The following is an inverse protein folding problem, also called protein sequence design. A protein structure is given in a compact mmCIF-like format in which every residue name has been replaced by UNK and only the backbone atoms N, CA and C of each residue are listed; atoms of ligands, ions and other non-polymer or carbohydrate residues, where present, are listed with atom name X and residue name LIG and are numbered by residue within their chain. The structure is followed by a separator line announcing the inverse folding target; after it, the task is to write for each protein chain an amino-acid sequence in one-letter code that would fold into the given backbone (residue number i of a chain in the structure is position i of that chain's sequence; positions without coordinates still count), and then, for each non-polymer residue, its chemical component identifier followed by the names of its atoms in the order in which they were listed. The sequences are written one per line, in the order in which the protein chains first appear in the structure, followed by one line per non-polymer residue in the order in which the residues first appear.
data_IF_459857757999
#
_entry.id   IF_459857757999
#
_cell.length_a   1.000
_cell.length_b   1.000
_cell.length_c   1.000
_cell.angle_alpha   90.00
_cell.angle_beta   90.00
_cell.angle_gamma   90.00
#
_symmetry.space_group_name_H-M   'P 1'
#
loop_
_entity.id
_entity.type
_entity.pdbx_description
1 polymer ?
#
# COMPACT_ATOMS: atom_id res chain seq x y z
N UNK A 1 -13.27 4.62 8.18
CA UNK A 1 -13.11 5.65 6.93
C UNK A 1 -14.17 5.43 6.04
N UNK A 2 -15.36 5.82 5.90
CA UNK A 2 -16.66 5.98 5.66
C UNK A 2 -16.87 5.76 4.29
N UNK A 3 -15.88 6.53 3.12
CA UNK A 3 -15.94 6.46 1.55
C UNK A 3 -15.11 5.82 0.87
N UNK A 4 -14.62 4.53 1.48
CA UNK A 4 -13.85 3.86 1.31
C UNK A 4 -14.88 2.34 1.27
N UNK A 5 -15.46 2.31 2.31
CA UNK A 5 -16.43 1.28 2.87
C UNK A 5 -18.18 1.37 1.42
N UNK A 6 -18.19 2.45 1.14
CA UNK A 6 -19.40 3.20 0.33
C UNK A 6 -19.02 3.07 -0.86
N UNK A 7 -17.75 2.60 -1.38
CA UNK A 7 -17.33 2.43 -3.22
C UNK A 7 -17.23 0.85 -3.14
N UNK A 8 -16.79 0.54 -2.07
CA UNK A 8 -16.96 -0.79 -1.89
C UNK A 8 -17.99 -1.62 -2.21
N UNK A 9 -19.22 -1.22 -0.90
CA UNK A 9 -20.42 -1.22 -1.12
C UNK A 9 -21.67 -1.24 -2.60
N UNK A 10 -21.07 0.28 -3.11
CA UNK A 10 -21.75 0.53 -4.34
C UNK A 10 -21.26 -0.38 -5.61
N UNK A 11 -19.59 -0.79 -5.62
CA UNK A 11 -19.25 -1.00 -7.01
C UNK A 11 -18.94 -2.31 -7.06
N UNK A 12 -18.57 -3.02 -5.99
CA UNK A 12 -18.94 -4.81 -5.21
C UNK A 12 -17.19 -5.58 -6.56
N UNK A 13 -16.21 -4.76 -6.29
CA UNK A 13 -15.22 -5.36 -7.55
C UNK A 13 -14.35 -6.51 -6.74
N UNK A 14 -14.44 -7.19 -7.99
CA UNK A 14 -13.80 -8.82 -8.19
C UNK A 14 -12.47 -8.62 -7.77
N UNK A 15 -11.91 -7.14 -8.48
CA UNK A 15 -10.44 -7.11 -8.18
C UNK A 15 -10.09 -6.08 -7.69
N UNK A 16 -8.74 -5.64 -6.90
CA UNK A 16 -8.19 -4.82 -6.55
C UNK A 16 -6.40 -4.25 -7.37
N UNK A 17 -6.56 -3.21 -7.82
CA UNK A 17 -5.18 -3.16 -7.85
C UNK A 17 -4.75 -1.58 -7.21
N UNK A 18 -3.79 -1.66 -5.46
CA UNK A 18 -3.61 -0.93 -4.88
C UNK A 18 -2.39 -0.28 -5.35
N UNK A 19 -2.80 0.68 -6.70
CA UNK A 19 -2.00 1.49 -6.89
C UNK A 19 -1.67 2.78 -6.43
N UNK A 20 -2.38 3.67 -5.40
CA UNK A 20 -2.96 4.24 -4.26
C UNK A 20 -1.96 4.62 -3.88
N UNK A 21 -0.50 5.72 -3.19
CA UNK A 21 -0.06 5.79 -1.86
C UNK A 21 0.97 7.29 -2.00
N UNK A 22 0.98 7.75 -1.20
CA UNK A 22 1.86 8.97 -1.34
C UNK A 22 3.47 8.79 -1.27
N UNK A 23 3.46 9.25 -2.10
CA UNK A 23 5.04 9.42 -2.81
C UNK A 23 5.69 10.84 -3.10
N UNK A 24 6.70 10.18 -3.31
CA UNK A 24 7.82 11.45 -3.01
C UNK A 24 9.41 11.29 -2.97
N UNK A 25 9.98 12.54 -3.82
CA UNK A 25 11.53 12.02 -3.51
C UNK A 25 12.21 12.50 -2.49
N UNK A 26 13.54 12.68 -1.96
CA UNK A 26 14.84 12.65 -0.53
C UNK A 26 13.98 13.58 -0.12
N UNK A 27 13.61 14.91 -0.12
CA UNK A 27 13.45 15.66 0.30
C UNK A 27 11.76 16.18 0.79
N UNK A 28 11.02 14.97 0.27
CA UNK A 28 9.51 15.26 0.80
C UNK A 28 9.27 13.93 1.73
N UNK A 29 10.35 12.91 1.73
CA UNK A 29 10.00 12.03 2.74
C UNK A 29 10.88 12.12 3.78
N UNK A 30 11.96 13.10 3.53
CA UNK A 30 12.51 13.73 5.10
C UNK A 30 11.76 15.06 5.43
N UNK A 31 11.06 15.76 4.66
CA UNK A 31 10.23 16.51 5.48
C UNK A 31 8.84 15.84 5.93
N UNK A 32 8.35 14.94 5.54
CA UNK A 32 6.87 14.41 5.81
C UNK A 32 7.09 13.40 6.78
N UNK A 33 7.63 13.05 6.95
CA UNK A 33 7.81 11.38 7.40
C UNK A 33 6.91 10.74 8.13
N UNK A 34 6.15 11.34 8.73
CA UNK A 34 4.97 10.95 9.91
C UNK A 34 3.65 10.80 8.79
N UNK A 35 3.23 11.66 7.82
CA UNK A 35 2.54 11.69 6.59
C UNK A 35 2.81 10.66 5.93
N UNK A 36 3.74 10.64 5.38
CA UNK A 36 4.17 9.33 4.36
C UNK A 36 3.51 8.28 5.20
N UNK A 37 4.01 8.24 6.18
CA UNK A 37 3.90 6.77 7.12
C UNK A 37 2.30 6.73 7.18
N UNK A 38 1.28 7.35 7.70
CA UNK A 38 0.30 7.42 8.42
C UNK A 38 -0.51 7.43 6.89
N UNK A 39 -0.62 8.62 5.76
CA UNK A 39 -1.17 8.02 4.83
C UNK A 39 -1.27 6.91 4.63
N UNK A 40 -0.32 6.20 4.12
CA UNK A 40 0.42 5.05 3.23
C UNK A 40 -0.62 4.00 4.23
N UNK A 41 -0.06 3.78 5.74
CA UNK A 41 -1.10 2.87 6.35
C UNK A 41 -2.55 2.85 6.56
N UNK A 42 -2.93 4.31 6.30
CA UNK A 42 -4.33 4.51 6.30
C UNK A 42 -5.13 4.02 4.45
N UNK A 43 -4.50 3.91 3.66
CA UNK A 43 -5.06 3.79 2.14
C UNK A 43 -4.67 2.59 1.88
N UNK A 44 -3.55 1.75 2.64
CA UNK A 44 -3.38 0.14 2.82
C UNK A 44 -4.43 -0.24 3.61
N UNK A 45 -4.60 -0.15 4.73
CA UNK A 45 -5.67 -0.41 5.77
C UNK A 45 -6.62 -0.35 5.42
N UNK A 46 -7.29 0.19 4.81
CA UNK A 46 -8.48 0.60 3.90
C UNK A 46 -9.00 -0.38 3.27
N UNK A 47 -8.56 -0.10 2.30
CA UNK A 47 -8.47 -0.81 1.06
C UNK A 47 -8.26 -2.43 1.23
N UNK A 48 -7.42 -2.45 1.96
CA UNK A 48 -7.32 -4.53 1.96
C UNK A 48 -8.12 -4.83 2.67
N UNK A 49 -8.91 -4.23 3.94
CA UNK A 49 -9.82 -4.31 4.64
C UNK A 49 -11.02 -4.48 4.32
N UNK A 50 -11.22 -3.54 3.48
CA UNK A 50 -12.88 -3.60 2.72
C UNK A 50 -12.80 -4.35 1.36
N UNK A 51 -11.28 -5.24 1.12
CA UNK A 51 -11.23 -5.76 -0.15
C UNK A 51 -11.64 -7.27 0.70
N UNK A 52 -11.33 -7.70 1.81
CA UNK A 52 -11.93 -8.77 2.33
C UNK A 52 -13.06 -8.94 3.03
N UNK A 53 -13.80 -7.55 3.64
CA UNK A 53 -15.10 -7.50 3.54
C UNK A 53 -16.23 -8.17 2.92
N UNK A 54 -15.50 -7.46 1.50
CA UNK A 54 -16.85 -7.56 0.19
C UNK A 54 -16.11 -8.90 -0.54
N UNK A 55 -15.31 -9.73 -0.07
CA UNK A 55 -14.81 -10.92 -0.86
C UNK A 55 -14.50 -10.72 -2.49
N UNK A 56 -13.44 -9.28 -2.35
CA UNK A 56 -13.01 -9.54 -3.21
C UNK A 56 -11.83 -10.57 -3.72
N UNK A 57 -11.50 -11.36 -4.79
CA UNK A 57 -11.32 -12.57 -5.35
C UNK A 57 -9.67 -12.49 -5.34
N UNK A 58 -8.84 -11.13 -6.11
CA UNK A 58 -7.55 -10.92 -5.62
C UNK A 58 -7.81 -9.67 -5.42
N UNK A 59 -6.31 -9.31 -5.14
CA UNK A 59 -5.74 -7.92 -4.32
C UNK A 59 -3.90 -7.92 -5.53
N UNK A 60 -3.59 -6.99 -5.89
CA UNK A 60 -2.83 -6.52 -6.21
C UNK A 60 -2.19 -5.54 -5.47
N UNK A 61 -1.11 -5.87 -4.38
CA UNK A 61 -0.59 -4.09 -3.41
C UNK A 61 1.29 -4.03 -4.58
N UNK A 62 0.97 -2.97 -5.02
CA UNK A 62 2.15 -2.26 -5.28
C UNK A 62 3.08 -1.82 -4.57
N UNK A 63 4.34 -2.57 -3.85
CA UNK A 63 5.30 -2.25 -3.08
C UNK A 63 6.23 -1.14 -3.54
N UNK A 64 7.33 -1.16 -3.17
CA UNK A 64 8.18 -0.10 -3.59
C UNK A 64 9.52 -1.20 -3.22
N UNK A 65 11.08 -1.06 -4.09
CA UNK A 65 12.14 -1.33 -3.50
C UNK A 65 12.73 -0.65 -2.51
N UNK A 66 12.77 0.24 -2.33
CA UNK A 66 12.85 1.19 -1.47
C UNK A 66 12.84 0.41 0.01
N UNK A 67 11.99 -0.53 0.35
CA UNK A 67 11.94 -1.25 1.26
C UNK A 67 13.02 -2.52 1.53
N UNK A 68 13.73 -2.83 0.64
CA UNK A 68 15.06 -3.26 1.25
C UNK A 68 15.83 -3.10 2.26
N UNK A 69 16.75 -3.57 2.83
CA UNK A 69 17.90 -3.17 4.13
C UNK A 69 19.11 -2.91 2.73
N UNK A 70 19.39 -1.52 3.07
CA UNK A 70 19.95 -0.54 2.18
C UNK A 70 21.37 -1.29 2.24
N UNK A 71 22.14 -2.17 2.90
CA UNK A 71 23.13 -3.15 2.40
C UNK A 71 23.15 -4.40 2.06
N UNK A 72 21.42 -4.70 1.46
CA UNK A 72 21.04 -6.49 0.81
C UNK A 72 22.30 -6.84 0.14
N UNK A 73 22.53 -8.24 0.17
CA UNK A 73 23.42 -8.66 -0.97
C UNK A 73 22.45 -8.62 -2.23
N UNK A 74 23.34 -8.13 -3.27
CA UNK A 74 22.92 -8.64 -4.45
C UNK A 74 23.15 -9.77 -5.51
N UNK A 75 22.07 -10.19 -6.06
CA UNK A 75 21.15 -9.22 -6.87
C UNK A 75 19.61 -9.46 -5.28
N UNK A 76 19.24 -8.05 -5.11
CA UNK A 76 18.06 -8.20 -4.40
C UNK A 76 17.23 -9.63 -4.53
N UNK A 77 16.75 -10.57 -3.17
CA UNK A 77 15.99 -11.50 -4.20
C UNK A 77 14.56 -10.96 -2.73
N UNK A 78 13.22 -11.50 -2.91
CA UNK A 78 12.47 -11.35 -1.98
C UNK A 78 12.58 -11.48 -0.91
N UNK A 79 13.66 -12.84 -0.29
CA UNK A 79 14.37 -13.23 1.07
C UNK A 79 14.83 -11.95 1.46
N UNK A 80 15.40 -10.94 0.83
CA UNK A 80 16.28 -10.24 1.78
C UNK A 80 15.26 -9.04 2.61
N UNK A 81 14.35 -8.93 2.44
CA UNK A 81 13.59 -7.78 2.65
C UNK A 81 13.21 -8.35 4.70
N UNK A 82 13.46 -9.56 5.04
CA UNK A 82 13.12 -9.89 6.34
C UNK A 82 14.18 -10.72 6.85
#
# INVERSE_FOLDING_TARGET
QSAVETFYTQHKPDYVFLAAAKVGGILANNTYRAEFLYDNLMIESNVIHQSYVHGVKKLLFLGSSCIYPKLAPQPLREETLL
#
